data_IF_217377114087
#
_entry.id   IF_217377114087
#
_cell.length_a   1.000
_cell.length_b   1.000
_cell.length_c   1.000
_cell.angle_alpha   90.00
_cell.angle_beta   90.00
_cell.angle_gamma   90.00
#
_symmetry.space_group_name_H-M   'P 1'
#
loop_
_entity.id
_entity.type
_entity.pdbx_description
1 polymer ?
#
# COMPACT_ATOMS: atom_id res chain seq x y z
N UNK A 1 7.36 -72.41 27.37
CA UNK A 1 7.66 -71.50 26.30
C UNK A 1 6.73 -69.85 26.60
N UNK A 2 6.75 -69.20 27.87
CA UNK A 2 5.87 -68.35 28.15
C UNK A 2 6.73 -67.32 28.92
N UNK A 3 7.84 -67.23 29.34
CA UNK A 3 8.65 -65.98 29.70
C UNK A 3 9.63 -65.26 28.49
N UNK A 4 9.46 -65.80 27.74
CA UNK A 4 9.95 -65.14 26.33
C UNK A 4 9.09 -63.64 25.59
N UNK A 5 8.24 -63.91 26.20
CA UNK A 5 7.16 -62.58 25.58
C UNK A 5 7.23 -61.59 26.76
N UNK A 6 7.58 -61.21 27.73
CA UNK A 6 7.48 -60.48 28.84
C UNK A 6 9.26 -59.61 28.45
N UNK A 7 9.60 -60.51 28.30
CA UNK A 7 11.40 -59.72 28.12
C UNK A 7 10.94 -58.70 27.34
N UNK A 8 10.55 -59.13 25.67
CA UNK A 8 10.14 -58.30 24.92
C UNK A 8 9.04 -57.37 24.65
N UNK A 9 8.15 -57.08 25.74
CA UNK A 9 7.43 -56.32 25.96
C UNK A 9 7.78 -54.95 26.94
N UNK A 10 8.93 -55.94 27.81
CA UNK A 10 9.74 -54.61 28.85
C UNK A 10 10.63 -53.39 28.11
N UNK A 11 11.34 -54.45 27.16
CA UNK A 11 12.34 -53.29 26.23
C UNK A 11 11.22 -52.53 24.87
N UNK A 12 10.33 -52.90 24.41
CA UNK A 12 9.31 -52.06 24.07
C UNK A 12 8.92 -50.58 24.71
N UNK A 13 8.73 -50.89 26.21
CA UNK A 13 8.13 -49.86 27.16
C UNK A 13 9.27 -49.04 27.47
N UNK A 14 10.77 -50.03 27.64
CA UNK A 14 11.99 -48.47 27.82
C UNK A 14 12.09 -47.87 26.64
N UNK A 15 11.88 -48.02 25.28
CA UNK A 15 12.23 -47.30 24.44
C UNK A 15 11.33 -46.10 23.87
N UNK A 16 10.03 -46.28 24.27
CA UNK A 16 9.16 -45.04 24.42
C UNK A 16 9.22 -43.82 25.21
N UNK A 17 10.34 -44.00 25.73
CA UNK A 17 10.57 -42.63 27.09
C UNK A 17 11.93 -41.91 26.69
N UNK A 18 12.48 -41.79 25.38
CA UNK A 18 13.28 -41.10 25.08
C UNK A 18 13.06 -39.84 23.92
N UNK A 19 12.19 -39.57 23.39
CA UNK A 19 11.60 -38.65 22.77
C UNK A 19 10.45 -37.40 23.68
N UNK A 20 10.83 -37.16 24.61
CA UNK A 20 9.85 -35.79 25.62
C UNK A 20 10.88 -34.73 25.63
N UNK A 21 10.53 -33.71 25.67
CA UNK A 21 11.38 -32.27 25.62
C UNK A 21 12.74 -32.02 25.10
N UNK A 22 12.88 -32.35 23.96
CA UNK A 22 13.46 -30.42 23.20
C UNK A 22 12.66 -30.00 23.35
N UNK A 23 11.77 -29.70 24.46
CA UNK A 23 11.14 -28.59 24.02
C UNK A 23 11.83 -27.47 23.56
N UNK A 24 11.46 -27.23 22.31
CA UNK A 24 11.32 -25.49 21.18
C UNK A 24 11.10 -24.55 22.65
N UNK A 25 11.73 -23.62 22.91
CA UNK A 25 11.69 -22.60 23.94
C UNK A 25 11.75 -21.67 22.58
N UNK A 26 10.93 -21.10 22.17
CA UNK A 26 10.44 -20.10 21.55
C UNK A 26 11.47 -18.87 21.97
N UNK A 27 12.66 -18.11 21.05
CA UNK A 27 13.38 -17.22 22.08
C UNK A 27 11.93 -16.20 21.18
N UNK A 28 12.41 -15.44 22.39
CA UNK A 28 11.24 -14.08 22.43
C UNK A 28 11.94 -13.04 22.09
N UNK A 29 11.78 -12.59 20.60
CA UNK A 29 12.32 -11.50 20.32
C UNK A 29 12.18 -10.14 20.85
N UNK A 30 12.70 -9.51 20.83
CA UNK A 30 12.02 -7.98 21.68
C UNK A 30 11.81 -7.42 20.56
N UNK A 31 10.43 -6.42 20.41
CA UNK A 31 10.09 -5.85 19.30
C UNK A 31 10.81 -4.87 18.70
N UNK A 32 12.25 -4.44 20.33
CA UNK A 32 13.12 -3.50 19.30
C UNK A 32 14.23 -4.48 18.20
N UNK A 33 14.49 -5.37 18.62
CA UNK A 33 15.31 -6.45 17.90
C UNK A 33 14.26 -6.59 16.61
N UNK A 34 13.06 -7.50 16.43
CA UNK A 34 11.94 -7.07 15.48
C UNK A 34 12.07 -6.12 14.66
N UNK A 35 12.10 -4.75 15.09
CA UNK A 35 11.79 -3.60 14.23
C UNK A 35 13.40 -3.21 13.35
N UNK A 36 14.38 -3.76 13.79
CA UNK A 36 16.25 -4.25 13.26
C UNK A 36 16.28 -5.21 11.83
N UNK A 37 15.35 -6.53 12.48
CA UNK A 37 14.95 -7.41 11.58
C UNK A 37 13.96 -6.93 10.35
N UNK A 38 12.71 -6.31 10.68
CA UNK A 38 11.88 -5.86 9.76
C UNK A 38 12.24 -4.68 8.46
N UNK A 39 13.44 -4.32 8.64
CA UNK A 39 13.69 -3.18 7.48
C UNK A 39 13.67 -1.95 8.67
N UNK A 40 13.73 -0.97 8.38
CA UNK A 40 14.31 0.55 8.44
C UNK A 40 13.14 1.08 9.90
N UNK A 41 13.49 0.58 11.20
CA UNK A 41 12.38 1.46 12.08
C UNK A 41 12.82 3.01 12.14
N UNK A 42 11.14 3.56 11.30
CA UNK A 42 11.01 4.97 11.63
C UNK A 42 11.36 5.73 12.66
N UNK A 43 12.41 6.09 13.21
CA UNK A 43 11.93 7.03 14.52
C UNK A 43 10.82 7.97 14.67
N UNK A 44 9.91 8.53 15.35
CA UNK A 44 9.24 9.38 15.64
C UNK A 44 9.93 10.61 15.48
N UNK A 45 9.66 11.72 14.47
CA UNK A 45 10.18 12.74 14.25
C UNK A 45 11.27 12.69 12.90
N UNK A 46 11.50 11.55 12.76
CA UNK A 46 12.77 11.35 11.21
C UNK A 46 11.71 11.56 10.10
N UNK A 47 10.61 11.61 10.02
CA UNK A 47 9.76 11.99 8.75
C UNK A 47 9.87 13.15 8.88
N UNK A 48 10.83 14.25 8.04
CA UNK A 48 10.33 15.73 7.60
C UNK A 48 9.15 15.72 6.71
N UNK A 49 8.81 14.98 5.77
CA UNK A 49 8.01 15.34 4.77
C UNK A 49 7.54 14.12 4.45
N UNK A 50 6.13 13.94 4.33
CA UNK A 50 5.20 12.72 3.29
C UNK A 50 4.55 13.42 2.35
N UNK A 51 4.32 12.86 1.54
CA UNK A 51 3.86 13.56 -0.04
C UNK A 51 2.91 11.98 -0.67
N UNK A 52 1.84 12.19 -0.98
CA UNK A 52 0.98 10.94 -1.95
C UNK A 52 0.63 11.85 -3.38
N UNK A 53 0.92 11.44 -4.21
CA UNK A 53 0.27 11.71 -5.39
C UNK A 53 -0.78 10.73 -5.85
N UNK A 54 -1.88 10.77 -6.25
CA UNK A 54 -2.90 9.57 -7.19
C UNK A 54 -3.26 10.11 -8.20
N UNK A 55 -3.18 9.28 -9.53
CA UNK A 55 -3.50 9.58 -10.65
C UNK A 55 -4.32 8.35 -11.03
N UNK A 56 -5.91 8.17 -11.89
CA UNK A 56 -6.35 7.29 -12.58
C UNK A 56 -7.14 8.25 -13.72
N UNK A 57 -6.93 7.49 -14.93
CA UNK A 57 -7.74 7.70 -16.42
C UNK A 57 -8.00 6.67 -17.09
N UNK A 58 -9.12 6.45 -17.38
CA UNK A 58 -9.93 6.09 -18.33
C UNK A 58 -9.87 6.74 -19.64
N UNK A 59 -10.02 5.98 -20.62
CA UNK A 59 -9.84 6.09 -22.05
C UNK A 59 -10.53 5.18 -22.69
N UNK A 60 -11.69 5.42 -23.28
CA UNK A 60 -12.72 4.40 -24.31
C UNK A 60 -12.03 4.14 -25.46
N UNK A 61 -12.64 3.54 -26.53
CA UNK A 61 -12.16 2.81 -27.62
C UNK A 61 -12.72 4.09 -28.85
N UNK A 62 -13.16 5.33 -28.56
CA UNK A 62 -13.91 6.59 -29.05
C UNK A 62 -12.54 7.35 -29.04
N UNK A 63 -11.66 7.29 -27.96
CA UNK A 63 -11.19 8.43 -27.52
C UNK A 63 -11.64 9.36 -26.67
N UNK A 64 -12.47 8.71 -25.89
CA UNK A 64 -13.01 10.09 -24.75
C UNK A 64 -12.15 9.76 -23.43
N UNK A 65 -11.89 10.77 -22.79
CA UNK A 65 -11.27 10.26 -21.63
C UNK A 65 -11.65 11.14 -20.27
N UNK A 66 -11.38 10.46 -19.68
CA UNK A 66 -11.98 10.65 -18.26
C UNK A 66 -10.89 10.31 -17.04
N UNK A 67 -11.08 11.43 -16.03
CA UNK A 67 -9.87 10.97 -14.85
C UNK A 67 -9.87 11.85 -13.78
N UNK A 68 -8.83 11.37 -12.84
CA UNK A 68 -8.88 12.68 -11.97
C UNK A 68 -6.79 12.18 -11.37
N UNK A 69 -6.57 13.35 -10.72
CA UNK A 69 -5.30 13.16 -9.89
C UNK A 69 -5.77 14.25 -8.63
N UNK A 70 -4.96 13.69 -7.78
CA UNK A 70 -4.60 14.16 -6.32
C UNK A 70 -3.44 14.40 -5.71
N UNK A 71 -3.37 14.96 -4.87
CA UNK A 71 -2.15 15.34 -4.24
C UNK A 71 -2.58 15.73 -2.76
N UNK A 72 -1.53 15.27 -1.97
CA UNK A 72 -1.56 16.02 -0.27
C UNK A 72 -0.08 15.86 -0.39
N UNK A 73 0.80 16.88 0.92
CA UNK A 73 1.80 16.94 1.12
C UNK A 73 1.70 17.74 2.76
N UNK A 74 2.84 16.41 3.19
CA UNK A 74 2.37 17.06 4.95
C UNK A 74 4.26 16.89 5.32
N UNK A 75 4.30 18.36 6.25
CA UNK A 75 5.43 18.82 6.69
C UNK A 75 5.32 19.34 8.38
N UNK A 76 6.11 19.15 8.67
CA UNK A 76 6.31 19.21 10.14
C UNK A 76 5.58 21.15 10.85
N UNK A 77 5.23 21.65 9.58
CA UNK A 77 4.61 23.29 9.52
C UNK A 77 3.08 22.97 9.20
N UNK A 78 3.02 21.49 8.87
CA UNK A 78 1.31 21.70 7.77
C UNK A 78 0.87 21.33 9.28
N UNK A 79 -0.35 22.58 9.51
CA UNK A 79 -1.24 22.86 10.36
C UNK A 79 -2.37 21.38 10.06
N UNK A 80 -2.90 21.51 8.79
CA UNK A 80 -4.32 20.70 8.29
C UNK A 80 -3.88 19.95 7.24
N UNK A 81 -3.35 19.00 7.45
CA UNK A 81 -3.12 18.39 5.89
C UNK A 81 -4.41 17.79 5.11
N UNK A 82 -4.23 18.57 3.65
CA UNK A 82 -5.47 18.76 2.88
C UNK A 82 -5.15 18.08 1.39
N UNK A 83 -6.35 16.98 1.01
CA UNK A 83 -6.06 16.74 -0.18
C UNK A 83 -6.89 17.48 -1.50
N UNK A 84 -5.49 17.94 -2.57
CA UNK A 84 -6.15 18.25 -3.64
C UNK A 84 -6.85 17.50 -5.23
N UNK A 85 -8.03 17.90 -5.70
CA UNK A 85 -8.41 16.96 -6.82
C UNK A 85 -8.05 18.04 -7.89
N UNK A 86 -7.91 17.64 -8.95
CA UNK A 86 -8.02 17.90 -10.44
C UNK A 86 -8.71 16.65 -11.39
N UNK A 87 -9.43 17.27 -12.23
CA UNK A 87 -10.23 16.08 -12.79
C UNK A 87 -9.95 16.50 -14.62
N UNK A 88 -9.73 15.28 -14.92
CA UNK A 88 -9.33 15.56 -16.22
C UNK A 88 -10.50 14.70 -16.87
N UNK A 89 -10.40 15.67 -18.45
CA UNK A 89 -11.50 15.70 -19.50
C UNK A 89 -10.91 15.71 -20.56
N UNK A 90 -11.21 14.52 -21.32
CA UNK A 90 -10.67 15.18 -23.23
C UNK A 90 -12.11 14.39 -23.68
N UNK A 91 -12.44 15.25 -25.38
CA UNK A 91 -13.81 14.56 -26.26
C UNK A 91 -12.55 13.75 -27.22
N UNK A 92 -12.85 12.63 -26.90
CA UNK A 92 -12.54 11.57 -28.24
C UNK A 92 -13.30 11.71 -29.73
N UNK A 93 -13.47 11.59 -30.71
CA UNK A 93 -13.50 11.77 -31.85
C UNK A 93 -14.07 10.17 -32.93
N UNK A 94 -14.39 9.01 -32.18
CA UNK A 94 -14.60 7.63 -32.77
C UNK A 94 -16.16 7.74 -32.54
N UNK A 95 -16.42 6.69 -33.02
CA UNK A 95 -17.81 5.78 -33.05
C UNK A 95 -17.98 5.54 -31.42
N UNK A 96 -19.04 5.75 -30.84
CA UNK A 96 -19.49 5.01 -29.63
C UNK A 96 -19.34 3.96 -29.06
N UNK A 97 -18.13 3.25 -28.48
CA UNK A 97 -18.24 1.87 -27.98
C UNK A 97 -19.34 1.51 -27.64
N UNK A 98 -19.64 -0.24 -28.40
CA UNK A 98 -20.45 -1.05 -28.12
C UNK A 98 -20.20 -1.38 -26.27
N UNK A 99 -21.57 -1.50 -25.84
CA UNK A 99 -21.32 -2.17 -24.52
C UNK A 99 -20.46 -3.10 -24.14
N UNK A 100 -19.94 -2.89 -23.25
CA UNK A 100 -19.70 -4.26 -22.65
C UNK A 100 -20.36 -4.88 -21.89
N UNK A 101 -20.06 -6.35 -22.21
CA UNK A 101 -20.97 -8.09 -22.36
C UNK A 101 -19.92 -9.05 -21.26
N UNK A 102 -18.30 -8.07 -21.57
CA UNK A 102 -17.93 -9.02 -20.45
C UNK A 102 -18.04 -9.63 -19.06
N UNK A 103 -17.73 -10.64 -18.28
CA UNK A 103 -18.02 -11.21 -17.10
C UNK A 103 -16.51 -11.40 -16.20
N UNK A 104 -16.66 -10.74 -15.19
CA UNK A 104 -15.22 -10.92 -14.42
C UNK A 104 -15.42 -11.56 -13.21
N UNK A 105 -15.24 -12.46 -12.50
CA UNK A 105 -15.54 -13.14 -11.51
C UNK A 105 -14.56 -13.00 -10.42
N UNK A 106 -14.36 -12.88 -9.36
CA UNK A 106 -13.98 -13.12 -7.87
C UNK A 106 -13.22 -11.73 -7.79
N UNK A 107 -12.48 -11.56 -6.53
CA UNK A 107 -11.99 -10.24 -6.02
C UNK A 107 -12.47 -9.61 -5.17
N UNK A 108 -13.60 -9.90 -4.39
CA UNK A 108 -14.34 -9.59 -3.05
C UNK A 108 -13.35 -9.96 -2.16
N UNK A 109 -12.37 -10.25 -1.96
CA UNK A 109 -11.66 -10.27 -0.90
C UNK A 109 -10.10 -9.02 -1.37
N UNK A 110 -9.94 -8.51 -2.17
CA UNK A 110 -9.29 -7.22 -2.01
C UNK A 110 -9.14 -6.09 -1.65
N UNK A 111 -10.75 -5.96 -0.57
CA UNK A 111 -10.49 -5.09 -0.20
C UNK A 111 -10.76 -5.12 1.56
N UNK A 112 -10.13 -6.35 1.65
CA UNK A 112 -9.29 -7.05 3.13
C UNK A 112 -7.90 -7.00 3.18
N UNK A 113 -7.10 -6.24 2.27
CA UNK A 113 -5.82 -6.73 1.78
C UNK A 113 -5.12 -5.90 2.46
N UNK A 114 -4.00 -6.23 3.12
CA UNK A 114 -3.01 -5.26 3.91
C UNK A 114 -1.91 -4.92 2.79
N UNK A 115 -1.21 -3.48 3.15
CA UNK A 115 -0.02 -3.41 2.28
C UNK A 115 -0.62 -2.80 1.12
N UNK A 116 -0.20 -3.35 -0.13
CA UNK A 116 0.03 -2.91 -1.51
C UNK A 116 -0.58 -4.12 -2.48
N UNK A 117 -1.95 -3.40 -3.31
CA UNK A 117 -2.60 -4.86 -3.41
C UNK A 117 -3.22 -4.39 -4.56
N UNK A 118 -2.65 -5.15 -6.12
CA UNK A 118 -2.58 -4.38 -7.60
C UNK A 118 -3.60 -5.79 -8.38
N UNK A 119 -4.31 -5.35 -8.57
CA UNK A 119 -5.21 -6.18 -9.57
C UNK A 119 -5.65 -5.74 -10.96
N UNK A 120 -5.68 -6.14 -11.88
CA UNK A 120 -6.31 -5.98 -13.28
C UNK A 120 -6.98 -7.36 -14.09
N UNK A 121 -8.17 -7.36 -14.10
CA UNK A 121 -9.14 -8.56 -14.74
C UNK A 121 -9.57 -7.61 -15.80
N UNK A 122 -9.94 -8.40 -16.93
CA UNK A 122 -10.00 -8.21 -18.37
C UNK A 122 -11.37 -9.37 -19.05
N UNK A 123 -12.27 -9.18 -19.22
CA UNK A 123 -12.88 -9.56 -20.57
C UNK A 123 -13.71 -9.08 -21.53
N UNK A 124 -12.56 -9.38 -22.38
CA UNK A 124 -12.68 -8.62 -24.01
C UNK A 124 -11.57 -7.93 -24.52
N UNK A 125 -11.61 -8.12 -25.84
CA UNK A 125 -10.10 -7.67 -26.67
C UNK A 125 -9.90 -6.30 -26.55
N UNK A 126 -8.02 -6.19 -27.11
CA UNK A 126 -7.59 -4.76 -26.75
C UNK A 126 -7.50 -3.71 -25.75
N UNK A 127 -7.58 -4.60 -25.09
CA UNK A 127 -7.61 -3.37 -23.29
C UNK A 127 -5.86 -3.35 -22.80
N UNK A 128 -5.95 -2.26 -22.40
CA UNK A 128 -4.47 -1.96 -21.92
C UNK A 128 -4.79 -1.49 -20.27
N UNK A 129 -4.00 -2.16 -19.38
CA UNK A 129 -4.35 -1.73 -17.56
C UNK A 129 -3.41 -1.41 -16.92
N UNK A 130 -2.76 -0.21 -16.69
CA UNK A 130 -1.79 -0.19 -15.99
C UNK A 130 -1.73 0.11 -13.94
N UNK A 131 -1.54 -0.66 -13.61
CA UNK A 131 -1.35 0.23 -12.07
C UNK A 131 -0.41 -0.27 -11.75
N UNK A 132 0.41 1.23 -11.21
CA UNK A 132 1.74 1.25 -11.12
C UNK A 132 1.81 2.09 -9.55
N UNK A 133 2.70 1.75 -8.78
CA UNK A 133 2.83 2.19 -7.28
C UNK A 133 4.65 2.40 -7.53
N UNK A 134 4.33 3.80 -6.64
CA UNK A 134 5.90 4.56 -6.41
C UNK A 134 6.58 4.85 -5.15
N UNK A 135 7.01 4.43 -4.58
CA UNK A 135 7.52 4.75 -3.22
C UNK A 135 9.00 5.03 -3.10
N UNK A 136 9.41 6.74 -3.10
CA UNK A 136 10.28 7.48 -2.96
C UNK A 136 10.62 7.66 -1.61
N UNK A 137 11.91 7.23 -1.20
CA UNK A 137 12.33 7.49 -0.04
C UNK A 137 13.71 7.93 -0.13
N UNK A 138 13.84 9.21 0.49
CA UNK A 138 15.16 9.99 0.79
C UNK A 138 15.73 10.66 2.08
N UNK A 139 17.22 10.90 2.08
CA UNK A 139 17.52 11.60 3.25
C UNK A 139 17.51 12.98 2.79
N UNK A 140 17.23 13.68 4.02
CA UNK A 140 18.00 15.46 3.66
C UNK A 140 17.55 15.68 5.16
N UNK A 141 18.26 17.17 5.10
CA UNK A 141 18.26 17.80 6.38
C UNK A 141 17.17 18.90 6.32
N UNK A 142 16.74 19.13 5.43
CA UNK A 142 15.66 20.09 5.21
C UNK A 142 14.29 19.95 4.25
N UNK A 143 13.08 19.86 4.93
CA UNK A 143 11.86 19.25 3.57
C UNK A 143 12.17 20.06 2.60
N UNK A 144 11.27 19.53 1.44
CA UNK A 144 11.61 20.28 0.24
C UNK A 144 10.52 21.05 0.42
N UNK A 145 10.16 22.10 -0.53
CA UNK A 145 9.10 23.02 -0.79
C UNK A 145 8.05 22.33 -0.91
N UNK A 146 6.87 22.82 -0.39
CA UNK A 146 5.52 22.79 -0.45
C UNK A 146 5.12 22.99 -2.42
N UNK A 147 4.21 22.03 -2.96
CA UNK A 147 4.16 21.77 -4.21
C UNK A 147 2.58 22.79 -3.96
N UNK A 148 2.58 23.91 -5.18
CA UNK A 148 1.36 24.55 -5.39
C UNK A 148 0.27 23.48 -5.20
N UNK A 149 -0.58 23.88 -4.28
CA UNK A 149 -1.95 23.19 -4.50
C UNK A 149 -2.37 23.47 -6.11
N UNK A 150 -2.83 22.54 -7.05
CA UNK A 150 -3.99 21.97 -7.71
C UNK A 150 -5.00 21.36 -7.61
N UNK A 151 -5.59 22.07 -8.34
CA UNK A 151 -7.28 21.95 -8.28
C UNK A 151 -7.82 22.28 -7.42
N UNK A 152 -8.88 21.54 -6.86
CA UNK A 152 -9.73 21.79 -5.54
C UNK A 152 -9.88 21.33 -4.41
N UNK A 153 -9.77 21.84 -2.76
CA UNK A 153 -9.78 21.56 -1.65
C UNK A 153 -10.52 20.25 -1.22
N UNK A 154 -10.33 19.06 -1.52
CA UNK A 154 -11.34 17.70 -0.77
C UNK A 154 -11.28 17.57 0.62
N UNK A 155 -12.60 18.21 0.82
CA UNK A 155 -12.71 18.01 2.15
C UNK A 155 -13.50 16.83 2.92
N UNK A 156 -13.16 16.07 3.86
CA UNK A 156 -13.93 14.84 4.92
C UNK A 156 -15.11 14.80 4.44
N UNK A 157 -15.40 13.75 3.76
CA UNK A 157 -17.10 13.59 3.76
C UNK A 157 -18.01 14.45 2.21
N UNK A 158 -16.91 14.51 1.98
CA UNK A 158 -17.12 15.26 0.39
C UNK A 158 -16.66 14.41 -0.79
N UNK A 159 -17.36 14.47 -1.86
CA UNK A 159 -16.68 13.70 -3.51
C UNK A 159 -16.64 14.81 -4.33
N UNK A 160 -15.69 15.21 -5.03
CA UNK A 160 -15.34 15.75 -5.87
C UNK A 160 -14.94 14.93 -7.50
N UNK A 161 -15.88 15.68 -8.75
CA UNK A 161 -16.19 14.47 -9.86
C UNK A 161 -16.21 14.91 -11.01
N UNK A 162 -16.21 14.15 -11.82
CA UNK A 162 -16.67 14.88 -13.45
C UNK A 162 -17.23 13.69 -14.19
N UNK A 163 -17.75 13.99 -15.30
CA UNK A 163 -18.50 13.25 -16.16
C UNK A 163 -18.39 13.45 -17.32
N UNK A 164 -18.20 12.65 -18.91
CA UNK A 164 -18.08 12.81 -19.93
C UNK A 164 -18.73 11.42 -20.48
N UNK A 165 -18.65 11.23 -22.23
CA UNK A 165 -18.94 9.60 -22.56
C UNK A 165 -18.24 9.11 -22.22
N UNK A 166 -16.66 8.77 -22.02
CA UNK A 166 -15.91 8.24 -21.29
C UNK A 166 -16.78 7.45 -20.03
N UNK A 167 -17.27 8.11 -19.21
CA UNK A 167 -17.46 8.08 -17.84
C UNK A 167 -17.97 8.52 -16.71
N UNK A 168 -17.62 8.09 -15.39
CA UNK A 168 -17.74 9.23 -14.44
C UNK A 168 -16.89 9.05 -13.65
N UNK A 169 -16.03 9.86 -13.07
CA UNK A 169 -14.67 9.96 -11.86
C UNK A 169 -15.32 10.63 -10.59
N UNK A 170 -15.09 9.79 -9.61
CA UNK A 170 -15.16 10.62 -8.03
C UNK A 170 -13.77 10.16 -7.40
N UNK A 171 -13.39 11.13 -6.59
CA UNK A 171 -13.14 11.37 -5.63
C UNK A 171 -13.08 11.59 -4.48
N UNK A 172 -13.34 10.92 -3.05
CA UNK A 172 -13.63 11.24 -1.89
C UNK A 172 -12.44 10.61 -0.82
N UNK A 173 -13.10 11.44 0.39
CA UNK A 173 -12.15 11.64 1.58
C UNK A 173 -13.04 11.12 2.59
N UNK A 174 -12.38 10.07 3.84
CA UNK A 174 -13.35 9.70 4.48
C UNK A 174 -12.14 9.44 5.75
N UNK A 175 -12.77 9.52 7.20
CA UNK A 175 -12.14 8.98 8.48
C UNK A 175 -11.08 8.05 7.86
N UNK A 176 -11.65 6.78 7.12
CA UNK A 176 -10.82 5.47 7.12
C UNK A 176 -9.03 6.33 5.74
N UNK A 177 -9.66 7.17 4.55
CA UNK A 177 -8.58 7.31 3.90
C UNK A 177 -9.08 8.37 2.86
N UNK A 178 -8.39 8.20 1.28
CA UNK A 178 -8.89 8.96 -0.14
C UNK A 178 -9.25 7.65 -0.93
N UNK A 179 -9.92 7.82 -1.84
CA UNK A 179 -10.33 7.21 -2.62
C UNK A 179 -11.07 7.61 -3.67
N UNK A 180 -10.14 7.09 -4.83
CA UNK A 180 -11.17 7.74 -6.35
C UNK A 180 -11.22 6.41 -7.59
N UNK A 181 -12.23 6.75 -7.59
CA UNK A 181 -13.40 5.64 -8.03
C UNK A 181 -13.40 6.12 -9.60
N UNK A 182 -13.32 5.06 -10.97
CA UNK A 182 -13.84 5.82 -12.21
C UNK A 182 -14.61 4.53 -12.61
N UNK A 183 -16.27 4.92 -12.88
CA UNK A 183 -17.19 3.80 -13.80
C UNK A 183 -17.15 4.26 -14.87
N UNK A 184 -16.89 3.67 -16.11
CA UNK A 184 -17.17 4.06 -17.30
C UNK A 184 -18.14 3.36 -17.44
N UNK A 185 -18.49 4.47 -19.00
CA UNK A 185 -20.21 4.45 -19.49
C UNK A 185 -20.44 2.86 -20.29
N UNK A 186 -21.88 2.70 -20.75
CA UNK A 186 -21.75 1.15 -21.55
C UNK A 186 -21.25 0.22 -20.77
N UNK A 187 -20.59 0.15 -19.58
CA UNK A 187 -20.80 -1.26 -19.19
C UNK A 187 -19.40 -1.41 -19.31
N UNK A 188 -17.90 -0.68 -19.43
CA UNK A 188 -17.38 -0.81 -19.99
C UNK A 188 -15.89 -1.35 -18.70
N UNK A 189 -16.54 -1.37 -17.70
CA UNK A 189 -15.82 -0.91 -16.23
C UNK A 189 -15.64 -0.40 -15.55
N UNK A 190 -14.35 -0.50 -14.53
CA UNK A 190 -14.34 0.42 -13.11
C UNK A 190 -12.82 0.16 -13.23
N UNK A 191 -12.77 0.86 -12.31
CA UNK A 191 -11.33 1.36 -12.25
C UNK A 191 -11.18 2.02 -10.39
N UNK A 192 -10.58 1.41 -9.36
CA UNK A 192 -10.72 2.18 -8.37
C UNK A 192 -9.08 1.87 -7.49
N UNK A 193 -8.75 3.10 -6.95
CA UNK A 193 -7.92 3.43 -6.04
C UNK A 193 -7.78 4.00 -5.12
N UNK A 194 -7.03 3.06 -3.58
CA UNK A 194 -7.93 3.86 -2.65
C UNK A 194 -6.13 3.51 -1.60
N UNK A 195 -6.43 4.71 -1.12
CA UNK A 195 -5.50 4.60 0.13
C UNK A 195 -5.88 4.92 1.75
N UNK A 196 -6.18 3.69 2.47
CA UNK A 196 -6.55 3.82 3.78
C UNK A 196 -5.46 3.39 5.03
N UNK A 197 -6.28 3.26 6.14
CA UNK A 197 -5.29 2.80 6.96
C UNK A 197 -4.37 0.79 6.89
N UNK A 198 -5.36 0.66 6.11
CA UNK A 198 -4.68 -0.95 6.04
C UNK A 198 -3.76 -1.36 4.86
N UNK A 199 -3.52 0.01 4.27
CA UNK A 199 -2.59 0.16 2.91
C UNK A 199 -3.46 0.74 1.22
N UNK A 200 -2.86 0.36 0.59
CA UNK A 200 -2.99 0.61 -1.10
C UNK A 200 -3.54 -0.08 -1.91
N UNK A 201 -4.92 -0.23 -2.09
CA UNK A 201 -5.76 -1.10 -3.05
C UNK A 201 -5.81 -0.02 -5.38
N UNK A 202 -5.29 -0.97 -5.90
CA UNK A 202 -5.54 -0.60 -7.08
C UNK A 202 -5.71 -1.90 -7.93
N UNK A 203 -7.39 -1.68 -8.27
CA UNK A 203 -8.02 -2.48 -8.78
C UNK A 203 -8.84 -2.12 -9.66
N UNK A 204 -8.68 -2.94 -11.08
CA UNK A 204 -9.05 -2.27 -12.31
C UNK A 204 -9.99 -3.70 -12.98
N UNK A 205 -11.29 -3.15 -13.49
CA UNK A 205 -12.43 -4.10 -14.05
C UNK A 205 -12.57 -3.86 -15.27
N UNK A 206 -11.98 -4.60 -16.43
CA UNK A 206 -12.74 -4.45 -17.35
C UNK A 206 -13.84 -5.17 -18.61
N UNK A 207 -14.78 -4.91 -18.74
CA UNK A 207 -16.03 -5.52 -19.12
C UNK A 207 -15.78 -5.67 -20.86
N UNK A 208 -15.68 -4.73 -20.98
CA UNK A 208 -15.37 -3.93 -22.60
C UNK A 208 -13.97 -4.26 -23.27
N UNK A 209 -14.41 -3.84 -24.37
CA UNK A 209 -12.86 -3.79 -25.38
C UNK A 209 -12.12 -2.37 -25.87
N UNK A 210 -11.16 -2.67 -26.09
CA UNK A 210 -10.27 -1.46 -26.61
C UNK A 210 -10.38 0.25 -25.56
N UNK A 211 -10.29 -0.55 -24.47
CA UNK A 211 -9.86 0.96 -22.97
C UNK A 211 -8.52 0.88 -23.04
N UNK A 212 -8.18 1.96 -22.69
CA UNK A 212 -6.72 2.22 -21.73
C UNK A 212 -7.08 2.97 -20.95
N UNK A 213 -6.61 2.05 -19.59
CA UNK A 213 -6.89 2.69 -17.58
C UNK A 213 -5.50 2.61 -17.67
N UNK A 214 -4.90 3.88 -16.59
CA UNK A 214 -3.52 3.75 -16.19
C UNK A 214 -4.26 4.32 -14.80
N UNK A 215 -3.83 3.61 -13.50
CA UNK A 215 -4.01 4.24 -12.12
C UNK A 215 -2.60 4.02 -11.80
N UNK A 216 -2.10 5.34 -11.34
CA UNK A 216 -0.74 5.40 -10.25
C UNK A 216 -0.72 5.93 -9.15
N UNK A 217 -0.32 5.53 -8.39
CA UNK A 217 0.47 6.65 -6.87
C UNK A 217 1.56 6.50 -6.78
N UNK A 218 1.85 7.35 -6.39
CA UNK A 218 3.25 7.67 -5.78
C UNK A 218 3.38 8.00 -4.32
N UNK A 219 4.30 7.98 -3.57
CA UNK A 219 4.28 8.31 -2.19
C UNK A 219 5.70 8.59 -1.92
N UNK A 220 6.18 10.05 -1.51
CA UNK A 220 6.97 10.55 -1.14
C UNK A 220 7.37 11.00 0.25
N UNK A 221 8.75 10.03 1.23
CA UNK A 221 9.16 10.50 2.23
C UNK A 221 10.48 10.71 2.28
N UNK A 222 10.72 12.05 2.58
CA UNK A 222 11.69 12.50 3.27
C UNK A 222 12.12 12.45 4.79
N UNK A 223 13.09 11.76 5.03
CA UNK A 223 13.60 10.99 6.38
C UNK A 223 14.95 12.37 6.87
N UNK A 224 14.44 12.98 7.28
CA UNK A 224 16.07 13.62 8.36
C UNK A 224 17.43 12.47 8.23
N UNK A 225 18.12 13.68 7.82
CA UNK A 225 19.70 12.96 7.82
C UNK A 225 20.28 12.93 9.22
N UNK A 226 19.47 13.51 10.13
CA UNK A 226 19.84 13.10 11.78
C UNK A 226 19.89 11.85 12.39
N UNK A 227 19.91 10.68 11.82
CA UNK A 227 20.11 9.68 12.53
C UNK A 227 21.05 9.71 13.96
N UNK A 228 20.85 8.72 14.33
CA UNK A 228 21.92 8.40 15.85
C UNK A 228 23.54 8.71 15.27
N UNK A 229 24.13 9.68 15.87
CA UNK A 229 25.56 9.57 15.13
C UNK A 229 26.16 8.17 15.78
N UNK A 230 26.99 7.62 15.17
CA UNK A 230 27.57 6.71 15.75
C UNK A 230 28.31 6.66 16.73
N UNK A 231 29.00 7.61 17.27
CA UNK A 231 29.28 8.64 18.11
C UNK A 231 28.01 8.06 19.68
N UNK A 232 26.74 8.12 19.25
CA UNK A 232 25.80 8.22 20.32
C UNK A 232 25.70 6.63 20.70
N UNK A 233 26.38 5.74 19.58
CA UNK A 233 25.92 4.22 20.04
C UNK A 233 27.26 3.44 20.60
N UNK A 234 28.37 4.59 20.28
CA UNK A 234 29.87 4.22 20.99
C UNK A 234 29.66 4.68 22.21
N UNK A 235 29.14 5.99 22.93
CA UNK A 235 29.10 6.07 23.95
C UNK A 235 28.35 5.29 25.21
N UNK A 236 26.89 4.59 24.63
CA UNK A 236 26.12 3.65 25.33
C UNK A 236 27.14 2.35 25.67
N UNK A 237 27.94 1.80 24.45
CA UNK A 237 29.12 0.84 24.45
C UNK A 237 29.78 0.80 25.71
N UNK A 238 30.76 1.98 25.82
CA UNK A 238 31.81 2.01 26.29
C UNK A 238 30.93 2.65 28.07
N UNK A 239 29.84 3.10 27.92
CA UNK A 239 29.47 2.66 29.49
C UNK A 239 28.45 1.49 29.85
N UNK A 240 28.07 0.54 28.70
CA UNK A 240 27.95 -0.81 29.39
C UNK A 240 29.44 -1.76 29.50
N UNK A 241 30.06 -1.77 29.23
CA UNK A 241 31.86 -1.41 29.17
C UNK A 241 32.37 -0.99 30.46
N UNK A 242 31.98 -0.32 31.23
CA UNK A 242 32.44 0.66 32.51
C UNK A 242 31.33 -0.16 33.64
N UNK A 243 30.25 -0.30 33.03
CA UNK A 243 29.06 -1.11 34.28
C UNK A 243 29.76 -2.93 34.46
N UNK A 244 30.21 -2.87 33.71
CA UNK A 244 30.60 -4.64 33.35
C UNK A 244 32.16 -4.37 34.44
N UNK A 245 33.02 -3.80 34.26
CA UNK A 245 34.10 -3.29 35.09
C UNK A 245 33.77 -2.72 36.46
N UNK A 246 32.94 -3.04 36.59
CA UNK A 246 32.32 -2.09 38.11
C UNK A 246 31.50 -3.46 39.17
N UNK A 247 31.56 -4.55 38.21
CA UNK A 247 31.43 -5.36 39.48
C UNK A 247 32.64 -6.75 39.97
N UNK A 248 33.24 -6.24 40.29
CA UNK A 248 34.44 -6.70 41.33
C UNK A 248 35.36 -5.79 41.17
#
# INVERSE_FOLDING_TARGET
>A
MKTSYWLAAACLAASASGYANAGFKPIEIQDQELSQLRGRYVMPGRIISFGIVMSSTWRNASGDLIGAATSMQIQAATIKPEFYVSTIKEQGNGSTPTPGTGNVIGGAALNNSQGVTQSVRAAGDGNTANNNVAINVKEANTPPPLAPAQGQALIAGQTIGASNAAGNVAVSASSSGVQMAIQASGNQGTALQQIAQGGLLQNTRLLGSANVVNNMTQLNVVLNNNGISPGALDCNLTQLRALRNIGY
#
